data_IF_068950129378
#
_entry.id   IF_068950129378
#
_cell.length_a   1.000
_cell.length_b   1.000
_cell.length_c   1.000
_cell.angle_alpha   90.00
_cell.angle_beta   90.00
_cell.angle_gamma   90.00
#
_symmetry.space_group_name_H-M   'P 1'
#
loop_
_entity.id
_entity.type
_entity.pdbx_description
1 polymer ?
#
# COMPACT_ATOMS: atom_id res chain seq x y z
N UNK A 1 16.81 3.34 -1.46
CA UNK A 1 15.74 2.70 -2.05
C UNK A 1 14.80 3.47 -3.64
N UNK A 2 15.51 3.41 -4.53
CA UNK A 2 15.23 4.10 -5.38
C UNK A 2 14.57 3.01 -6.37
N UNK A 3 14.66 2.01 -6.69
CA UNK A 3 14.40 1.07 -7.62
C UNK A 3 12.98 0.46 -7.01
N UNK A 4 11.90 0.12 -8.20
CA UNK A 4 10.47 -0.46 -8.43
C UNK A 4 11.10 -1.85 -7.89
N UNK A 5 9.93 -2.34 -6.17
CA UNK A 5 10.28 -3.45 -5.93
C UNK A 5 9.54 -4.29 -6.80
N UNK A 6 9.83 -5.57 -6.50
CA UNK A 6 9.52 -6.89 -6.87
C UNK A 6 8.63 -7.08 -5.64
N UNK A 7 7.50 -7.96 -5.67
CA UNK A 7 6.53 -8.24 -4.62
C UNK A 7 6.20 -9.86 -4.92
N UNK A 8 6.76 -10.20 -3.74
CA UNK A 8 6.51 -12.02 -3.44
C UNK A 8 5.39 -11.86 -3.02
N UNK A 9 4.54 -13.13 -3.36
CA UNK A 9 3.36 -13.00 -3.29
C UNK A 9 3.31 -14.66 -1.66
N UNK A 10 2.19 -14.16 -0.62
CA UNK A 10 2.02 -14.83 0.22
C UNK A 10 1.20 -16.28 -0.27
N UNK A 11 1.79 -17.47 0.04
CA UNK A 11 1.33 -18.50 -0.44
C UNK A 11 -0.39 -18.72 0.62
N UNK A 12 -1.00 -19.39 -0.01
CA UNK A 12 -2.71 -19.63 0.63
C UNK A 12 -3.45 -18.52 0.30
N UNK A 13 -4.88 -18.68 0.62
CA UNK A 13 -6.14 -17.83 0.65
C UNK A 13 -5.69 -16.64 0.79
N UNK A 14 -6.39 -15.74 0.51
CA UNK A 14 -6.28 -14.40 0.87
C UNK A 14 -6.52 -13.69 1.98
N UNK A 15 -5.90 -12.97 3.40
CA UNK A 15 -6.19 -13.49 4.30
C UNK A 15 -7.49 -12.04 4.69
N UNK A 16 -8.23 -12.21 5.60
CA UNK A 16 -9.27 -11.74 6.06
C UNK A 16 -9.35 -10.05 6.09
N UNK A 17 -8.17 -10.08 7.18
CA UNK A 17 -7.67 -9.21 7.98
C UNK A 17 -6.32 -8.42 7.32
N UNK A 18 -6.40 -7.05 7.24
CA UNK A 18 -4.82 -6.54 6.96
C UNK A 18 -3.72 -6.77 7.73
N UNK A 19 -2.52 -7.22 6.63
CA UNK A 19 -1.73 -7.41 6.78
C UNK A 19 -0.20 -6.93 6.67
N UNK A 20 0.38 -6.24 7.75
CA UNK A 20 1.79 -5.35 7.64
C UNK A 20 2.64 -5.82 7.88
N UNK A 21 3.71 -6.08 6.58
CA UNK A 21 5.18 -6.63 6.86
C UNK A 21 5.99 -5.46 6.57
N UNK A 22 6.69 -5.03 7.16
CA UNK A 22 7.97 -4.10 6.94
C UNK A 22 9.27 -4.85 6.15
N UNK A 23 9.36 -4.26 4.83
CA UNK A 23 10.60 -4.95 4.44
C UNK A 23 12.28 -4.16 4.90
N UNK A 24 11.87 -3.00 4.99
CA UNK A 24 13.11 -2.06 5.48
C UNK A 24 12.46 -1.29 6.30
N UNK A 25 12.57 -1.12 7.63
CA UNK A 25 12.53 -0.35 8.37
C UNK A 25 13.25 0.86 8.15
N UNK A 26 12.53 2.18 7.57
CA UNK A 26 13.22 3.69 8.00
C UNK A 26 13.49 3.81 9.32
N UNK A 27 14.58 5.45 9.26
CA UNK A 27 14.73 5.48 10.36
C UNK A 27 14.66 7.32 10.54
N UNK A 28 13.91 8.05 9.61
CA UNK A 28 13.23 9.05 9.45
C UNK A 28 12.68 9.26 10.31
N UNK A 29 11.28 10.27 9.50
CA UNK A 29 10.24 11.07 10.50
C UNK A 29 9.58 9.66 10.00
N UNK A 30 8.45 9.54 11.45
CA UNK A 30 7.09 8.73 11.43
C UNK A 30 6.04 9.18 11.01
N UNK A 31 4.98 8.49 10.11
CA UNK A 31 3.89 8.91 9.36
C UNK A 31 2.92 8.68 10.61
N UNK A 32 2.35 9.78 10.74
CA UNK A 32 1.17 9.82 11.89
C UNK A 32 0.00 9.48 11.56
N UNK A 33 -1.33 9.15 12.08
CA UNK A 33 -2.87 8.86 11.66
C UNK A 33 -3.20 10.44 11.54
N UNK A 34 -3.74 10.27 10.21
CA UNK A 34 -4.49 11.77 9.14
C UNK A 34 -3.40 12.75 9.05
N UNK A 35 -1.99 12.15 8.71
CA UNK A 35 -1.20 13.23 8.38
C UNK A 35 -1.08 12.97 6.93
N UNK A 36 -0.02 14.00 6.15
CA UNK A 36 0.33 13.61 4.76
C UNK A 36 1.76 12.94 4.87
N UNK A 37 1.57 12.22 3.43
CA UNK A 37 2.93 11.27 3.35
C UNK A 37 3.07 11.64 1.78
N UNK A 38 4.52 11.23 1.47
CA UNK A 38 5.35 11.24 0.13
C UNK A 38 5.69 10.04 -0.36
N UNK A 39 4.75 9.16 -0.88
CA UNK A 39 5.53 7.81 -1.47
C UNK A 39 5.56 7.50 -2.88
N UNK A 40 6.28 6.39 -2.77
CA UNK A 40 6.43 5.39 -4.31
C UNK A 40 5.78 4.55 -3.91
N UNK A 41 5.13 3.51 -5.01
CA UNK A 41 4.29 2.19 -4.57
C UNK A 41 4.02 1.83 -5.52
N UNK A 42 3.94 0.59 -5.64
CA UNK A 42 3.42 -0.66 -6.75
C UNK A 42 2.52 -1.23 -6.26
N UNK A 43 1.04 -1.41 -6.93
CA UNK A 43 0.02 -2.34 -6.38
C UNK A 43 -0.14 -3.72 -7.05
N UNK A 44 -1.01 -4.08 -6.81
CA UNK A 44 -1.01 -5.98 -7.66
C UNK A 44 -2.31 -6.31 -7.24
N UNK A 45 -2.77 -7.35 -7.73
CA UNK A 45 -3.90 -7.95 -7.29
C UNK A 45 -3.74 -9.37 -6.64
N UNK A 46 -4.08 -9.47 -5.39
CA UNK A 46 -3.38 -10.98 -5.19
C UNK A 46 -3.75 -11.81 -5.87
N UNK A 47 -5.08 -12.13 -6.20
CA UNK A 47 -5.39 -13.43 -6.99
C UNK A 47 -4.69 -14.11 -8.30
N UNK A 48 -4.61 -12.29 -9.12
CA UNK A 48 -4.02 -13.05 -10.52
C UNK A 48 -2.13 -12.00 -10.55
N UNK A 49 -1.62 -11.89 -9.78
CA UNK A 49 -0.32 -10.84 -9.68
C UNK A 49 -0.29 -9.43 -10.82
N UNK A 50 -1.45 -9.13 -10.87
CA UNK A 50 -1.64 -8.14 -12.10
C UNK A 50 -1.91 -6.86 -11.61
N UNK A 51 -0.13 -6.08 -11.83
CA UNK A 51 -0.28 -4.67 -11.90
C UNK A 51 -1.34 -3.99 -12.02
N UNK A 52 -2.08 -2.94 -11.16
CA UNK A 52 -2.82 -2.43 -11.22
C UNK A 52 -2.81 -1.07 -11.43
N UNK A 53 -2.17 -0.52 -10.22
CA UNK A 53 -1.26 0.80 -10.67
C UNK A 53 0.55 0.85 -10.22
N UNK A 54 1.31 2.37 -10.36
CA UNK A 54 2.47 2.01 -10.31
C UNK A 54 2.78 3.47 -9.82
N UNK A 55 3.26 4.18 -9.41
CA UNK A 55 4.11 5.34 -8.89
C UNK A 55 5.32 5.54 -10.04
N UNK A 56 6.19 4.12 -9.71
CA UNK A 56 7.51 3.92 -10.36
C UNK A 56 7.21 3.98 -11.84
N UNK A 57 5.96 3.28 -12.48
CA UNK A 57 6.08 4.04 -14.30
C UNK A 57 5.55 4.92 -14.44
N UNK A 58 5.23 5.74 -13.73
CA UNK A 58 5.00 7.10 -13.99
C UNK A 58 6.23 7.99 -13.88
N UNK A 59 6.96 7.64 -13.00
CA UNK A 59 8.41 8.25 -13.07
C UNK A 59 8.23 8.73 -11.44
N UNK A 60 6.92 9.25 -11.17
CA UNK A 60 6.88 10.09 -10.04
C UNK A 60 7.03 9.81 -8.83
N UNK A 61 7.16 10.51 -7.70
CA UNK A 61 6.49 10.14 -6.62
C UNK A 61 5.29 10.75 -6.24
N UNK A 62 4.40 10.63 -5.55
CA UNK A 62 3.08 10.88 -5.10
C UNK A 62 2.80 11.51 -3.74
N UNK A 63 2.22 13.12 -3.45
CA UNK A 63 1.97 13.22 -2.28
C UNK A 63 0.46 12.86 -1.49
N UNK A 64 0.20 12.18 -0.46
CA UNK A 64 -1.53 12.04 0.13
C UNK A 64 -1.63 12.46 0.80
N UNK A 65 -2.75 12.77 1.18
CA UNK A 65 -3.26 13.07 2.80
C UNK A 65 -3.68 11.77 3.06
N UNK A 66 -3.59 11.28 4.13
CA UNK A 66 -4.19 9.90 4.22
C UNK A 66 -5.46 9.97 4.61
N UNK A 67 -6.06 10.96 5.00
CA UNK A 67 -7.92 10.71 5.19
C UNK A 67 -8.14 10.29 3.99
N UNK A 68 -7.52 10.58 2.60
CA UNK A 68 -8.37 10.99 1.40
C UNK A 68 -7.98 9.22 0.89
N UNK A 69 -7.27 8.23 1.49
CA UNK A 69 -6.89 7.24 0.47
C UNK A 69 -7.91 6.21 1.42
N UNK A 70 -7.95 4.94 0.77
CA UNK A 70 -8.27 3.49 1.12
C UNK A 70 -8.10 3.68 2.23
N UNK A 71 -9.08 2.25 3.51
CA UNK A 71 -8.53 2.13 4.81
C UNK A 71 -6.99 1.59 5.30
N UNK A 72 -7.02 0.86 4.06
CA UNK A 72 -5.90 -0.12 4.32
C UNK A 72 -4.63 0.59 4.34
N UNK A 73 -4.48 1.70 3.58
CA UNK A 73 -3.67 2.56 3.77
C UNK A 73 -3.87 3.38 4.95
N UNK A 74 -4.79 3.94 5.27
CA UNK A 74 -4.69 4.83 6.30
C UNK A 74 -4.52 4.20 8.11
N UNK A 75 -4.44 2.54 7.40
CA UNK A 75 -4.36 2.17 9.04
C UNK A 75 -3.24 1.35 8.47
N UNK A 76 -2.29 1.13 7.72
CA UNK A 76 -1.08 0.34 7.14
C UNK A 76 -0.46 1.53 7.14
N UNK A 77 -0.47 2.75 7.17
CA UNK A 77 1.16 3.61 6.45
C UNK A 77 1.39 4.26 8.27
N UNK A 78 0.39 4.79 8.92
CA UNK A 78 1.14 5.11 10.28
C UNK A 78 2.14 3.95 10.62
N UNK A 79 3.15 4.79 11.29
CA UNK A 79 3.87 4.30 11.89
C UNK A 79 5.57 3.78 11.33
N UNK A 80 5.07 4.20 9.58
CA UNK A 80 6.35 3.69 9.24
C UNK A 80 7.32 4.92 9.02
N UNK A 81 8.59 4.54 9.08
CA UNK A 81 9.69 6.26 8.79
C UNK A 81 9.98 6.31 7.79
N UNK A 82 10.05 7.51 7.15
CA UNK A 82 10.78 7.82 6.16
C UNK A 82 12.29 7.28 6.10
N UNK A 83 12.56 6.50 4.45
CA UNK A 83 13.48 5.14 4.44
C UNK A 83 13.18 4.28 4.38
N UNK A 84 12.07 3.74 4.78
CA UNK A 84 11.24 2.44 5.21
C UNK A 84 10.65 2.00 3.74
N UNK A 85 10.30 0.35 3.72
CA UNK A 85 9.40 -0.06 3.12
C UNK A 85 8.64 -1.03 3.86
N UNK A 86 7.66 -0.62 3.23
CA UNK A 86 6.37 -2.02 3.38
C UNK A 86 5.12 -2.34 2.89
N UNK A 87 5.25 -3.50 3.07
CA UNK A 87 3.95 -4.52 1.99
C UNK A 87 2.31 -4.68 3.17
N UNK A 88 1.70 -4.15 2.21
CA UNK A 88 0.28 -4.08 2.65
C UNK A 88 -0.20 -4.93 2.10
N UNK A 89 -1.27 -5.92 2.73
CA UNK A 89 -2.02 -6.97 2.05
C UNK A 89 -3.19 -6.74 2.61
N UNK A 90 -4.67 -6.18 1.82
CA UNK A 90 -5.30 -5.44 1.87
C UNK A 90 -6.66 -6.25 1.83
N UNK A 91 -7.64 -6.45 2.51
CA UNK A 91 -8.60 -7.27 2.15
C UNK A 91 -9.61 -5.99 1.78
N UNK A 92 -10.86 -6.47 0.80
CA UNK A 92 -11.66 -5.83 -0.14
C UNK A 92 -12.46 -4.80 0.62
N UNK A 93 -13.06 -5.12 1.99
CA UNK A 93 -13.70 -4.18 2.76
C UNK A 93 -12.45 -2.60 3.43
N UNK A 94 -11.38 -3.27 3.38
CA UNK A 94 -10.67 -2.04 3.59
C UNK A 94 -9.61 -1.19 2.30
N UNK A 95 -10.04 -2.05 1.13
CA UNK A 95 -9.89 -1.56 -0.37
C UNK A 95 -10.98 -0.60 -1.22
N UNK A 96 -11.74 -0.80 -2.06
CA UNK A 96 -12.62 -0.79 -2.88
C UNK A 96 -14.21 -1.46 -2.56
N UNK A 97 -14.08 -2.20 -1.70
CA UNK A 97 -15.58 -2.67 -1.05
C UNK A 97 -15.63 -4.40 -1.41
N UNK A 98 -16.95 -4.95 -0.98
CA UNK A 98 -17.28 -6.27 -1.63
C UNK A 98 -17.54 -6.34 -2.66
N UNK A 99 -17.80 -7.52 -3.64
CA UNK A 99 -18.27 -7.81 -4.88
C UNK A 99 -19.28 -6.93 -5.09
N UNK A 100 -19.15 -6.58 -6.16
CA UNK A 100 -20.81 -5.68 -7.08
C UNK A 100 -20.69 -4.39 -6.30
N UNK A 101 -19.88 -3.51 -5.64
CA UNK A 101 -19.43 -2.44 -5.25
C UNK A 101 -19.36 -1.21 -6.70
N UNK A 102 -19.22 -1.59 -7.45
CA UNK A 102 -19.11 -1.09 -8.86
C UNK A 102 -17.67 0.07 -9.24
N UNK A 103 -17.09 -0.89 -8.43
CA UNK A 103 -15.79 0.06 -8.79
C UNK A 103 -14.80 -1.67 -9.49
N UNK A 104 -13.57 -1.50 -10.57
CA UNK A 104 -13.10 -2.65 -10.95
C UNK A 104 -12.49 -3.13 -10.15
N UNK A 105 -12.09 -2.75 -8.72
CA UNK A 105 -11.34 -3.55 -7.76
C UNK A 105 -12.34 -3.73 -6.72
N UNK A 106 -13.24 -3.57 -6.93
CA UNK A 106 -14.56 -4.23 -6.15
C UNK A 106 -14.05 -5.77 -5.87
N UNK A 107 -14.18 -6.06 -4.34
CA UNK A 107 -14.11 -7.82 -4.32
C UNK A 107 -12.33 -8.35 -4.11
N UNK A 108 -11.77 -6.86 -4.29
CA UNK A 108 -10.44 -8.16 -4.61
C UNK A 108 -9.28 -7.42 -3.46
N UNK A 109 -8.67 -8.42 -3.08
CA UNK A 109 -7.93 -8.18 -2.14
C UNK A 109 -6.24 -7.59 -2.43
N UNK A 110 -5.62 -6.88 -2.18
CA UNK A 110 -4.87 -5.73 -3.08
C UNK A 110 -3.23 -5.96 -2.32
N UNK A 111 -2.76 -6.48 -2.66
CA UNK A 111 -1.11 -6.07 -2.44
C UNK A 111 -0.42 -4.94 -2.43
N UNK A 112 -0.02 -3.98 -1.99
CA UNK A 112 0.83 -2.97 -2.08
C UNK A 112 2.35 -2.60 -1.56
N UNK A 113 3.18 -2.41 -2.46
CA UNK A 113 4.68 -2.20 -1.46
C UNK A 113 4.67 -0.61 -1.60
N UNK A 114 4.97 0.28 -0.45
CA UNK A 114 5.34 1.32 -0.23
C UNK A 114 6.37 2.25 -0.01
N UNK A 115 6.83 3.14 -0.66
CA UNK A 115 8.17 2.94 0.17
C UNK A 115 7.90 4.93 0.60
N UNK A 116 8.75 5.11 1.75
CA UNK A 116 8.31 6.71 2.16
C UNK A 116 9.08 7.29 2.38
N UNK A 117 8.87 8.69 1.85
CA UNK A 117 9.81 9.49 1.25
C UNK A 117 9.72 10.44 2.30
N UNK A 118 8.63 10.68 2.16
CA UNK A 118 7.98 12.19 3.27
C UNK A 118 7.46 11.76 4.28
N UNK A 119 7.07 12.37 5.16
CA UNK A 119 5.70 12.24 5.95
C UNK A 119 5.43 13.73 6.91
N UNK A 120 4.33 13.96 7.24
CA UNK A 120 4.16 15.53 8.15
C UNK A 120 2.57 15.49 8.37
#
# INVERSE_FOLDING_TARGET
MSTKPEIEFPDGPAPAELLINDLVVGDGAEAVPGGTVEVHYVGVEYDTGEEFDSSWNRGESIEFPLRGLIQGWQDGIPGMKVGGRRQLTIPPEQAYGPAGGGHRLSGKTLIFVIDLLAAR
#
